data_IF_707511159660
#
_entry.id   IF_707511159660
#
_cell.length_a   1.000
_cell.length_b   1.000
_cell.length_c   1.000
_cell.angle_alpha   90.00
_cell.angle_beta   90.00
_cell.angle_gamma   90.00
#
_symmetry.space_group_name_H-M   'P 1'
#
loop_
_entity.id
_entity.type
_entity.pdbx_description
1 polymer ?
#
# COMPACT_ATOMS: atom_id res chain seq x y z
N UNK A 1 7.80 -17.73 -8.69
CA UNK A 1 7.41 -18.14 -7.44
C UNK A 1 7.95 -19.77 -6.63
N UNK A 2 9.33 -20.19 -6.37
CA UNK A 2 10.10 -21.36 -6.05
C UNK A 2 9.86 -22.49 -4.54
N UNK A 3 9.32 -23.31 -5.02
CA UNK A 3 8.95 -24.27 -3.19
C UNK A 3 10.67 -25.05 -3.30
N UNK A 4 11.77 -25.18 -2.44
CA UNK A 4 13.19 -24.99 -2.92
C UNK A 4 12.92 -26.10 -1.27
N UNK A 5 13.63 -26.42 -1.02
CA UNK A 5 14.23 -28.05 0.23
C UNK A 5 15.91 -27.97 0.19
N UNK A 6 16.49 -27.60 1.70
CA UNK A 6 17.52 -27.31 2.40
C UNK A 6 17.54 -26.93 3.21
N UNK A 7 19.40 -26.64 4.04
CA UNK A 7 19.61 -25.56 4.33
C UNK A 7 19.34 -24.00 4.19
N UNK A 8 19.42 -23.48 4.93
CA UNK A 8 19.77 -21.77 4.57
C UNK A 8 21.31 -21.63 3.84
N UNK A 9 21.27 -21.34 2.73
CA UNK A 9 22.60 -20.75 2.34
C UNK A 9 23.39 -19.78 2.97
N UNK A 10 25.01 -20.11 2.78
CA UNK A 10 25.85 -19.45 3.64
C UNK A 10 26.07 -18.65 3.02
N UNK A 11 25.81 -17.80 1.69
CA UNK A 11 25.96 -16.48 1.69
C UNK A 11 24.91 -15.75 1.96
N UNK A 12 23.81 -16.01 2.62
CA UNK A 12 22.49 -15.51 3.18
C UNK A 12 23.03 -15.48 4.03
N UNK A 13 23.33 -16.67 4.91
CA UNK A 13 23.38 -16.38 6.38
C UNK A 13 24.50 -14.96 6.84
N UNK A 14 25.33 -14.82 5.89
CA UNK A 14 26.71 -14.28 5.65
C UNK A 14 26.05 -12.80 5.88
N UNK A 15 25.48 -12.46 4.61
CA UNK A 15 24.28 -11.40 4.03
C UNK A 15 23.60 -10.89 5.85
N UNK A 16 22.86 -12.18 6.54
CA UNK A 16 22.00 -11.69 7.62
C UNK A 16 22.75 -11.35 8.81
N UNK A 17 24.25 -11.75 8.98
CA UNK A 17 25.13 -11.49 10.36
C UNK A 17 25.40 -9.98 9.82
N UNK A 18 25.88 -9.72 8.49
CA UNK A 18 26.09 -8.24 7.71
C UNK A 18 25.31 -7.42 8.09
N UNK A 19 23.56 -7.81 7.97
CA UNK A 19 22.69 -7.04 8.69
C UNK A 19 22.14 -6.70 10.25
N UNK A 20 22.61 -8.10 10.73
CA UNK A 20 22.24 -7.85 12.63
C UNK A 20 23.01 -7.02 12.59
N UNK A 21 24.53 -7.16 12.73
CA UNK A 21 25.61 -5.91 13.13
C UNK A 21 25.34 -4.30 12.85
N UNK A 22 24.20 -4.37 11.77
CA UNK A 22 23.79 -2.87 11.48
C UNK A 22 22.38 -2.55 12.59
N UNK A 23 22.07 -3.29 13.55
CA UNK A 23 21.04 -2.85 14.59
C UNK A 23 19.87 -3.36 14.22
N UNK A 24 19.51 -4.51 13.18
CA UNK A 24 18.57 -4.66 12.61
C UNK A 24 18.58 -6.42 12.70
N UNK A 25 18.83 -7.09 14.39
CA UNK A 25 18.57 -8.27 14.71
C UNK A 25 17.69 -8.62 15.45
N UNK A 26 16.27 -8.36 14.69
CA UNK A 26 14.76 -8.33 15.58
C UNK A 26 14.63 -9.90 15.19
N UNK A 27 15.20 -10.80 14.43
CA UNK A 27 14.53 -12.37 14.62
C UNK A 27 15.79 -13.12 14.96
N UNK A 28 15.41 -14.10 14.89
CA UNK A 28 16.77 -15.73 15.14
C UNK A 28 17.24 -15.57 13.65
N UNK A 29 18.33 -15.92 14.14
CA UNK A 29 19.39 -15.99 12.90
C UNK A 29 19.03 -17.48 12.37
N UNK A 30 18.59 -17.98 11.29
CA UNK A 30 17.68 -18.66 10.45
C UNK A 30 19.23 -20.23 10.03
N UNK A 31 20.23 -20.49 11.03
CA UNK A 31 21.17 -21.28 10.78
C UNK A 31 20.77 -23.09 11.32
N UNK A 32 19.06 -22.72 11.99
CA UNK A 32 19.07 -23.85 12.94
C UNK A 32 18.32 -25.11 11.94
N UNK A 33 18.16 -24.83 10.94
CA UNK A 33 17.46 -25.28 9.55
C UNK A 33 18.36 -26.32 9.36
N UNK A 34 17.55 -27.79 8.80
CA UNK A 34 18.37 -28.76 8.39
C UNK A 34 18.03 -28.60 7.09
N UNK A 35 18.62 -30.42 5.88
CA UNK A 35 18.37 -30.40 4.86
C UNK A 35 17.02 -30.34 4.57
N UNK A 36 16.13 -31.26 5.39
CA UNK A 36 14.70 -31.30 5.22
C UNK A 36 13.56 -29.75 5.21
N UNK A 37 14.05 -29.04 5.25
CA UNK A 37 13.63 -27.54 5.72
C UNK A 37 13.24 -27.61 4.31
N UNK A 38 11.87 -26.77 4.26
CA UNK A 38 11.32 -26.19 3.00
C UNK A 38 10.92 -24.70 3.25
N UNK A 39 11.29 -24.15 1.73
CA UNK A 39 11.02 -22.48 1.68
C UNK A 39 10.49 -22.42 0.40
N UNK A 40 9.54 -21.22 0.51
CA UNK A 40 8.82 -20.76 -0.63
C UNK A 40 9.54 -19.53 -0.28
N UNK A 41 10.17 -19.67 -2.25
CA UNK A 41 10.74 -17.93 -2.20
C UNK A 41 10.18 -17.28 -3.56
N UNK A 42 9.83 -16.14 -3.38
CA UNK A 42 8.94 -15.36 -3.65
C UNK A 42 9.80 -14.44 -4.75
N UNK A 43 10.46 -14.03 -5.97
CA UNK A 43 10.83 -13.46 -6.91
C UNK A 43 9.47 -12.14 -7.05
N UNK A 44 10.33 -11.15 -6.64
CA UNK A 44 9.53 -9.32 -6.63
C UNK A 44 10.04 -8.55 -7.19
N UNK A 45 9.48 -7.53 -8.27
CA UNK A 45 10.12 -6.60 -8.35
C UNK A 45 11.07 -5.76 -7.45
N UNK A 46 11.95 -5.42 -7.73
CA UNK A 46 12.69 -4.88 -6.69
C UNK A 46 12.29 -3.24 -6.95
N UNK A 47 11.93 -2.21 -5.62
CA UNK A 47 11.64 -1.44 -5.75
C UNK A 47 12.33 -0.07 -6.23
N UNK A 48 13.47 -0.64 -6.43
CA UNK A 48 14.81 0.55 -6.30
C UNK A 48 15.55 0.71 -5.16
N UNK A 49 17.18 1.46 -5.48
CA UNK A 49 17.53 2.02 -4.56
C UNK A 49 16.71 3.07 -3.48
N UNK A 50 17.35 2.89 -2.25
CA UNK A 50 16.94 3.56 -1.24
C UNK A 50 15.17 3.90 -0.86
N UNK A 51 14.78 2.83 -1.29
CA UNK A 51 13.31 2.48 -0.96
C UNK A 51 13.15 2.20 0.35
N UNK A 52 12.37 2.95 1.21
CA UNK A 52 11.82 2.38 2.75
C UNK A 52 10.70 2.17 2.71
N UNK A 53 10.05 1.51 4.17
CA UNK A 53 8.78 1.67 4.38
C UNK A 53 8.74 3.02 4.80
N UNK A 54 6.52 3.02 4.35
CA UNK A 54 6.25 4.57 5.06
C UNK A 54 6.75 5.32 6.12
N UNK A 55 6.66 4.17 7.48
CA UNK A 55 7.07 4.56 8.44
C UNK A 55 8.13 4.63 8.57
N UNK A 56 9.24 4.71 7.83
CA UNK A 56 10.53 4.99 7.80
C UNK A 56 10.40 6.33 6.89
N UNK A 57 10.08 6.13 5.93
CA UNK A 57 10.11 7.72 4.79
C UNK A 57 9.93 9.50 5.55
N UNK A 58 11.44 9.96 5.07
CA UNK A 58 11.23 11.14 5.73
C UNK A 58 10.48 12.26 5.00
N UNK A 59 9.14 12.91 4.55
CA UNK A 59 8.47 13.71 4.41
C UNK A 59 9.36 14.97 3.92
N UNK A 60 9.75 15.32 2.65
CA UNK A 60 9.97 16.73 1.96
C UNK A 60 9.21 17.71 2.08
N UNK A 61 8.19 17.54 1.57
CA UNK A 61 7.28 18.52 1.21
C UNK A 61 5.70 18.27 1.52
N UNK A 62 4.59 18.76 1.84
CA UNK A 62 3.40 19.01 2.38
C UNK A 62 2.49 18.29 1.27
N UNK A 63 3.08 18.17 0.25
CA UNK A 63 2.30 17.89 -0.87
C UNK A 63 2.69 16.18 -1.31
N UNK A 64 3.55 15.49 -0.38
CA UNK A 64 3.55 13.89 -0.32
C UNK A 64 2.92 13.44 0.06
N UNK A 65 2.03 13.76 1.16
CA UNK A 65 0.95 13.23 1.72
C UNK A 65 -0.02 12.37 1.13
N UNK A 66 -0.61 13.84 0.30
CA UNK A 66 -1.53 13.44 -0.54
C UNK A 66 -1.21 12.69 -1.81
N UNK A 67 -0.20 12.72 -1.94
CA UNK A 67 0.54 11.99 -3.46
C UNK A 67 0.43 10.38 -2.99
N UNK A 68 0.65 10.20 -1.84
CA UNK A 68 0.81 8.90 -1.34
C UNK A 68 -0.82 7.83 -1.33
N UNK A 69 -1.41 9.05 -0.40
CA UNK A 69 -3.02 8.77 -0.60
C UNK A 69 -3.28 8.47 -2.29
N UNK A 70 -3.36 9.51 -2.34
CA UNK A 70 -3.93 9.12 -4.14
C UNK A 70 -3.21 7.71 -4.90
N UNK A 71 -1.84 7.21 -4.55
CA UNK A 71 -1.22 6.28 -4.92
C UNK A 71 -2.24 5.24 -4.52
N UNK A 72 -1.75 5.05 -3.80
CA UNK A 72 -2.63 3.78 -2.84
C UNK A 72 -3.89 3.57 -2.91
N UNK A 73 -4.71 4.76 -2.73
CA UNK A 73 -6.31 4.89 -3.57
C UNK A 73 -6.29 3.97 -4.59
N UNK A 74 -5.95 4.74 -5.83
CA UNK A 74 -6.19 3.87 -6.89
C UNK A 74 -5.76 2.89 -7.28
N UNK A 75 -4.61 2.15 -6.57
CA UNK A 75 -4.06 1.03 -6.48
C UNK A 75 -5.38 -0.43 -5.79
N UNK A 76 -5.57 0.55 -4.38
CA UNK A 76 -7.04 -0.13 -4.10
C UNK A 76 -8.31 -0.51 -5.18
N UNK A 77 -8.77 0.99 -5.80
CA UNK A 77 -9.32 1.05 -6.77
C UNK A 77 -9.59 -0.03 -7.80
N UNK A 78 -8.34 0.23 -7.87
CA UNK A 78 -8.10 -1.20 -9.58
C UNK A 78 -8.62 -2.36 -8.77
N UNK A 79 -8.00 -2.78 -7.87
CA UNK A 79 -7.88 -4.56 -7.29
C UNK A 79 -9.18 -4.41 -7.11
N UNK A 80 -9.63 -3.72 -6.19
CA UNK A 80 -11.20 -3.88 -5.78
C UNK A 80 -12.26 -4.50 -6.58
N UNK A 81 -11.56 -3.19 -8.37
CA UNK A 81 -12.90 -3.64 -9.63
C UNK A 81 -12.23 -4.60 -10.04
N UNK A 82 -11.31 -5.19 -10.12
CA UNK A 82 -11.08 -6.06 -11.09
C UNK A 82 -11.16 -7.66 -9.94
N UNK A 83 -10.59 -7.79 -9.17
CA UNK A 83 -10.35 -8.91 -7.97
C UNK A 83 -11.00 -8.68 -7.01
N UNK A 84 -12.24 -7.84 -6.56
CA UNK A 84 -12.81 -7.66 -5.14
C UNK A 84 -11.51 -7.55 -4.03
N UNK A 85 -10.16 -7.13 -3.92
CA UNK A 85 -9.35 -7.04 -3.21
C UNK A 85 -9.47 -6.40 -1.85
N UNK A 86 -8.94 -7.21 -0.90
CA UNK A 86 -8.57 -6.17 0.30
C UNK A 86 -7.19 -6.36 1.08
N UNK A 87 -7.09 -5.61 1.40
CA UNK A 87 -5.43 -5.88 1.92
C UNK A 87 -5.41 -6.40 3.11
N UNK A 88 -6.20 -5.66 3.97
CA UNK A 88 -6.07 -6.57 5.55
C UNK A 88 -5.07 -6.57 6.37
N UNK A 89 -3.86 -5.44 5.68
CA UNK A 89 -2.87 -5.32 6.64
C UNK A 89 -2.27 -4.42 6.39
N UNK A 90 -2.95 -2.68 5.87
CA UNK A 90 -2.13 -2.04 5.11
C UNK A 90 -1.30 -0.85 6.15
N UNK A 91 -0.85 -1.26 7.19
CA UNK A 91 0.03 -0.56 8.10
C UNK A 91 1.32 0.08 7.14
N UNK A 92 2.08 0.85 7.49
CA UNK A 92 2.95 2.44 7.53
C UNK A 92 4.22 1.15 7.09
N UNK A 93 4.39 -0.11 7.95
CA UNK A 93 5.42 -1.24 7.27
C UNK A 93 4.78 -1.66 5.90
N UNK A 94 3.99 -2.06 5.43
CA UNK A 94 3.55 -2.46 4.13
C UNK A 94 2.91 -1.24 3.35
N UNK A 95 3.77 -0.24 3.13
CA UNK A 95 3.99 0.39 2.32
C UNK A 95 5.53 1.10 1.72
N UNK A 96 5.69 0.65 0.44
CA UNK A 96 7.00 0.90 0.45
C UNK A 96 6.91 2.25 -0.28
N UNK A 97 7.83 3.09 -0.16
CA UNK A 97 8.14 4.42 -0.83
C UNK A 97 9.32 5.04 -1.08
N UNK A 98 9.33 5.57 -2.17
CA UNK A 98 11.09 6.35 -2.47
C UNK A 98 10.78 7.50 -3.24
N UNK A 99 11.82 8.22 -3.56
CA UNK A 99 12.03 9.54 -4.16
C UNK A 99 11.22 8.97 -5.79
N UNK A 100 10.74 9.93 -6.52
CA UNK A 100 10.38 9.25 -7.78
C UNK A 100 10.85 10.71 -8.80
N UNK A 101 11.67 10.67 -9.73
CA UNK A 101 12.45 11.44 -10.49
C UNK A 101 11.27 12.04 -11.60
N UNK A 102 9.95 10.54 -11.85
CA UNK A 102 9.24 10.56 -12.62
C UNK A 102 8.35 11.46 -12.24
N UNK A 103 7.54 12.32 -13.22
CA UNK A 103 6.22 13.65 -12.36
C UNK A 103 5.36 13.00 -12.58
N UNK A 104 4.60 11.87 -13.36
CA UNK A 104 3.56 11.04 -12.60
C UNK A 104 3.47 9.56 -13.63
N UNK A 105 2.45 8.90 -12.96
CA UNK A 105 2.25 7.87 -13.58
C UNK A 105 0.72 7.85 -13.92
N UNK A 106 0.65 7.11 -15.12
CA UNK A 106 -0.44 6.82 -15.86
C UNK A 106 -1.29 5.65 -15.68
N UNK A 107 -2.59 5.56 -15.42
CA UNK A 107 -3.30 4.59 -15.84
C UNK A 107 -3.87 4.05 -16.36
N UNK A 108 -5.05 3.05 -16.86
CA UNK A 108 -5.92 2.81 -17.49
C UNK A 108 -7.04 2.46 -16.37
N UNK A 109 -8.33 3.18 -16.48
CA UNK A 109 -9.26 2.61 -15.67
C UNK A 109 -10.56 2.42 -16.31
N UNK A 110 -10.92 1.86 -16.12
CA UNK A 110 -12.62 1.48 -16.69
C UNK A 110 -12.37 1.86 -18.40
N UNK A 111 -11.01 1.57 -19.13
CA UNK A 111 -10.64 2.13 -20.36
C UNK A 111 -10.83 3.76 -20.71
N UNK A 112 -10.28 3.96 -19.53
CA UNK A 112 -10.05 5.89 -19.51
C UNK A 112 -8.79 5.92 -19.32
N UNK A 113 -7.64 7.11 -19.28
CA UNK A 113 -6.60 7.54 -19.03
C UNK A 113 -6.67 8.07 -18.10
N UNK A 114 -6.13 7.74 -16.64
CA UNK A 114 -6.17 8.44 -15.32
C UNK A 114 -4.14 8.65 -14.53
N UNK A 115 -4.51 10.00 -14.47
CA UNK A 115 -3.06 10.70 -14.49
C UNK A 115 -3.10 10.90 -13.01
N UNK A 116 -1.93 9.97 -11.91
CA UNK A 116 -1.54 10.03 -10.73
C UNK A 116 -0.38 11.77 -11.05
N UNK A 117 -0.29 12.64 -10.24
CA UNK A 117 0.89 13.13 -9.73
C UNK A 117 1.72 13.10 -8.91
N UNK A 118 3.01 12.39 -9.03
CA UNK A 118 3.97 11.96 -7.86
C UNK A 118 4.26 13.23 -7.16
N UNK A 119 4.78 14.22 -7.29
CA UNK A 119 5.01 15.24 -6.65
C UNK A 119 6.09 14.40 -5.50
N UNK A 120 7.01 14.06 -6.56
CA UNK A 120 8.78 13.44 -6.20
C UNK A 120 8.80 12.03 -5.16
N UNK A 121 7.62 11.90 -5.07
CA UNK A 121 7.16 10.33 -4.18
C UNK A 121 6.69 9.09 -4.76
N UNK A 122 7.39 7.90 -5.18
CA UNK A 122 6.16 6.74 -5.49
C UNK A 122 6.50 5.95 -4.80
N UNK A 123 4.82 5.41 -4.33
CA UNK A 123 4.86 4.18 -3.17
C UNK A 123 4.20 2.54 -4.02
N UNK A 124 4.43 1.89 -3.14
CA UNK A 124 3.73 0.37 -3.65
C UNK A 124 3.77 -0.11 -2.20
N UNK A 125 2.15 -1.13 -2.73
CA UNK A 125 1.74 -1.91 -1.98
C UNK A 125 2.46 -3.29 -2.14
N UNK A 126 3.05 -3.96 -0.48
CA UNK A 126 3.64 -5.10 0.02
C UNK A 126 2.91 -5.48 1.02
N UNK A 127 3.11 -7.25 1.32
CA UNK A 127 2.71 -7.80 1.98
C UNK A 127 1.28 -8.64 1.51
N UNK A 128 1.24 -9.09 1.22
CA UNK A 128 -0.37 -9.77 0.92
C UNK A 128 -1.15 -11.00 1.72
N UNK A 129 -0.21 -11.53 2.52
CA UNK A 129 -0.26 -12.10 3.48
C UNK A 129 -1.98 -12.51 4.92
N UNK A 130 -2.15 -11.18 5.00
CA UNK A 130 -3.89 -11.30 5.16
C UNK A 130 -4.78 -10.77 4.15
N UNK A 131 -4.67 -10.59 3.00
CA UNK A 131 -4.86 -10.11 2.23
C UNK A 131 -6.16 -10.90 1.16
N UNK A 132 -7.25 -10.68 1.31
CA UNK A 132 -8.35 -11.50 0.69
C UNK A 132 -8.73 -11.05 -1.66
N UNK A 133 -8.99 -11.55 -2.12
CA UNK A 133 -8.76 -11.70 -3.69
C UNK A 133 -9.26 -12.97 -4.21
N UNK A 134 -10.29 -12.24 -5.21
CA UNK A 134 -11.20 -13.48 -6.31
C UNK A 134 -10.61 -13.39 -7.65
N UNK A 135 -10.38 -14.63 -7.69
CA UNK A 135 -9.56 -14.96 -9.07
C UNK A 135 -10.08 -16.06 -9.80
N UNK A 136 -10.30 -15.67 -10.99
CA UNK A 136 -11.94 -16.64 -11.35
C UNK A 136 -13.16 -16.88 -10.01
N UNK A 137 -13.51 -17.90 -10.55
CA UNK A 137 -14.21 -18.51 -9.57
C UNK A 137 -13.59 -18.71 -8.11
N UNK A 138 -12.43 -18.64 -7.76
CA UNK A 138 -11.73 -18.93 -6.24
C UNK A 138 -11.72 -17.69 -5.69
N UNK A 139 -11.95 -17.85 -4.48
CA UNK A 139 -11.38 -16.53 -3.22
C UNK A 139 -10.01 -17.15 -2.40
N UNK A 140 -9.46 -16.35 -2.64
CA UNK A 140 -8.32 -16.81 -1.80
C UNK A 140 -7.76 -15.78 -0.47
N UNK A 141 -7.90 -16.11 1.09
CA UNK A 141 -7.80 -15.16 2.17
C UNK A 141 -7.52 -16.11 3.40
N UNK A 142 -6.84 -15.12 4.21
CA UNK A 142 -6.87 -15.86 5.50
C UNK A 142 -7.82 -15.84 6.42
N UNK A 143 -8.26 -16.76 7.53
CA UNK A 143 -9.55 -16.45 7.98
C UNK A 143 -8.80 -16.04 9.10
N UNK A 144 -8.68 -14.37 9.55
CA UNK A 144 -8.33 -13.91 10.38
C UNK A 144 -8.69 -14.79 12.23
N UNK A 145 -9.89 -14.79 12.26
CA UNK A 145 -10.52 -15.44 13.39
C UNK A 145 -9.56 -16.84 14.17
N UNK A 146 -9.12 -17.32 13.28
CA UNK A 146 -8.15 -17.84 13.74
C UNK A 146 -6.31 -17.53 13.98
N UNK A 147 -6.25 -16.22 14.02
CA UNK A 147 -5.60 -15.01 14.58
C UNK A 147 -5.71 -14.07 15.43
N UNK A 148 -6.43 -14.65 16.69
CA UNK A 148 -6.99 -13.85 17.45
C UNK A 148 -5.76 -13.05 18.37
N UNK A 149 -4.80 -13.42 18.59
CA UNK A 149 -3.52 -12.13 19.19
C UNK A 149 -3.33 -10.91 18.12
N UNK A 150 -3.82 -10.59 17.24
CA UNK A 150 -3.78 -9.49 16.23
C UNK A 150 -4.67 -8.70 16.83
N UNK A 151 -5.93 -8.93 17.60
CA UNK A 151 -7.12 -8.30 18.09
C UNK A 151 -7.22 -7.90 19.42
N UNK A 152 -5.88 -8.04 20.24
CA UNK A 152 -5.75 -7.79 21.37
C UNK A 152 -4.45 -7.46 21.55
N UNK A 153 -3.69 -6.25 20.07
CA UNK A 153 -2.62 -5.52 20.67
C UNK A 153 -3.51 -3.97 20.74
N UNK A 154 -2.05 -3.57 21.48
CA UNK A 154 -2.35 -2.13 22.11
C UNK A 154 -0.86 -0.87 21.75
N UNK A 155 -1.31 0.29 21.38
CA UNK A 155 -0.35 0.79 22.04
C UNK A 155 0.10 1.58 20.05
N UNK A 156 -0.50 1.06 19.36
CA UNK A 156 -0.37 2.00 17.75
C UNK A 156 -1.98 1.56 17.46
N UNK A 157 -2.36 2.56 16.78
CA UNK A 157 -3.32 2.94 15.80
C UNK A 157 -3.74 2.25 15.01
N UNK A 158 -3.03 1.15 14.04
CA UNK A 158 -3.17 -0.16 13.27
C UNK A 158 -4.17 -1.01 13.80
N UNK A 159 -3.67 -1.43 15.44
CA UNK A 159 -4.75 -2.22 15.91
C UNK A 159 -5.82 -2.34 16.22
N UNK A 160 -6.35 -1.02 16.04
CA UNK A 160 -7.76 -0.44 16.27
C UNK A 160 -8.48 -0.80 14.73
N UNK A 161 -7.48 -0.63 13.70
CA UNK A 161 -7.95 -1.01 12.55
C UNK A 161 -8.39 -2.84 12.08
N UNK A 162 -7.77 -3.31 13.03
CA UNK A 162 -8.01 -4.63 12.65
C UNK A 162 -9.37 -5.18 13.33
N UNK A 163 -10.06 -4.48 14.54
CA UNK A 163 -10.93 -4.68 15.22
C UNK A 163 -11.88 -3.96 14.69
N UNK A 164 -11.98 -2.73 13.63
CA UNK A 164 -12.95 -2.29 13.27
C UNK A 164 -13.32 -2.88 11.97
N UNK A 165 -12.00 -3.90 10.97
CA UNK A 165 -12.35 -4.81 10.57
C UNK A 165 -12.74 -6.38 10.82
N UNK A 166 -12.88 -6.66 11.48
CA UNK A 166 -13.44 -7.70 12.27
C UNK A 166 -14.95 -7.33 12.40
N UNK A 167 -15.34 -6.09 12.69
CA UNK A 167 -16.73 -5.50 13.17
C UNK A 167 -17.51 -5.55 12.07
N UNK A 168 -16.74 -5.27 10.50
CA UNK A 168 -17.36 -4.92 9.15
C UNK A 168 -17.29 -5.61 8.27
N UNK A 169 -16.43 -6.88 8.84
CA UNK A 169 -16.48 -8.19 7.64
C UNK A 169 -17.54 -9.15 8.40
N UNK A 170 -18.34 -9.36 9.64
CA UNK A 170 -19.35 -9.58 10.23
C UNK A 170 -18.52 -11.54 10.17
N UNK A 171 -19.49 -12.40 9.57
CA UNK A 171 -19.31 -13.80 10.31
C UNK A 171 -17.90 -15.04 9.25
N UNK A 172 -17.70 -14.28 8.02
CA UNK A 172 -16.22 -14.57 7.42
C UNK A 172 -15.83 -14.19 6.63
N UNK A 173 -14.54 -13.87 6.65
CA UNK A 173 -13.28 -13.73 6.21
C UNK A 173 -12.87 -14.00 4.92
N UNK A 174 -13.77 -14.62 4.50
CA UNK A 174 -14.09 -14.78 2.61
C UNK A 174 -15.24 -14.48 2.02
N UNK A 175 -15.90 -13.58 3.21
CA UNK A 175 -16.20 -12.36 2.42
C UNK A 175 -16.01 -11.01 1.52
N UNK A 176 -16.35 -11.02 0.39
CA UNK A 176 -15.22 -9.30 -0.02
C UNK A 176 -16.56 -8.21 1.02
N UNK A 177 -16.06 -7.50 1.50
CA UNK A 177 -16.29 -5.91 2.39
C UNK A 177 -14.92 -5.30 2.26
N UNK A 178 -15.01 -4.32 0.88
CA UNK A 178 -14.13 -3.30 0.44
C UNK A 178 -14.40 -2.29 1.42
N UNK A 179 -15.07 -2.08 2.50
CA UNK A 179 -14.95 -0.93 3.95
C UNK A 179 -13.81 -1.47 4.45
N UNK A 180 -12.93 -2.80 4.59
CA UNK A 180 -11.68 -2.57 5.13
C UNK A 180 -10.32 -2.21 4.53
N UNK A 181 -10.53 -1.92 3.29
CA UNK A 181 -9.49 -1.14 2.52
C UNK A 181 -9.62 0.71 2.64
N UNK A 182 -11.26 0.86 3.02
CA UNK A 182 -11.72 2.37 3.52
C UNK A 182 -11.03 2.43 4.51
N UNK A 183 -11.63 1.92 6.02
CA UNK A 183 -10.64 2.05 6.75
C UNK A 183 -8.79 1.93 7.24
N UNK A 184 -8.34 1.07 6.07
CA UNK A 184 -6.90 1.87 6.31
C UNK A 184 -6.28 2.69 5.73
N UNK A 185 -7.73 3.64 4.24
CA UNK A 185 -7.18 5.03 3.91
C UNK A 185 -7.55 6.22 4.93
N UNK A 186 -8.38 5.40 5.83
CA UNK A 186 -8.55 6.18 7.16
C UNK A 186 -7.71 6.36 8.06
N UNK A 187 -7.05 5.28 8.60
CA UNK A 187 -5.73 5.29 9.10
C UNK A 187 -4.81 5.75 8.25
N UNK A 188 -4.25 5.68 7.26
CA UNK A 188 -2.98 6.44 6.60
C UNK A 188 -3.68 8.25 6.62
N UNK A 189 -4.93 8.62 6.26
CA UNK A 189 -5.14 10.12 6.73
C UNK A 189 -4.77 10.29 7.88
N UNK A 190 -5.38 9.97 9.26
CA UNK A 190 -4.83 9.97 10.72
C UNK A 190 -3.29 10.29 10.65
N UNK A 191 -2.34 8.98 10.25
CA UNK A 191 -1.25 9.45 10.10
C UNK A 191 -0.76 10.76 9.54
N UNK A 192 -1.19 10.70 8.22
CA UNK A 192 -0.50 11.94 7.57
C UNK A 192 -1.04 13.35 8.08
N UNK A 193 -2.28 13.15 9.02
CA UNK A 193 -2.37 14.30 10.00
C UNK A 193 -1.93 14.66 11.02
N UNK A 194 -0.88 13.80 11.42
CA UNK A 194 -0.77 13.85 12.49
C UNK A 194 0.96 14.29 12.12
N UNK A 195 1.38 14.03 10.62
CA UNK A 195 2.96 13.47 10.28
C UNK A 195 3.50 15.21 10.58
N UNK A 196 4.85 15.26 10.77
CA UNK A 196 5.66 16.21 9.79
C UNK A 196 6.53 16.43 8.86
N UNK A 197 6.47 17.46 8.16
CA UNK A 197 7.09 17.57 6.81
C UNK A 197 8.49 18.28 6.98
N UNK A 198 9.58 17.72 6.88
CA UNK A 198 10.81 18.57 7.29
C UNK A 198 10.93 18.75 9.22
N UNK A 199 10.55 18.00 9.98
CA UNK A 199 10.42 18.76 11.60
C UNK A 199 9.68 19.79 11.61
N UNK A 200 8.75 20.60 10.46
CA UNK A 200 7.51 21.46 10.79
C UNK A 200 6.24 20.59 10.57
N UNK A 201 5.29 20.52 11.36
CA UNK A 201 3.95 20.56 11.13
C UNK A 201 3.34 20.91 10.07
N UNK A 202 2.28 20.29 9.23
CA UNK A 202 1.85 19.91 7.91
C UNK A 202 1.15 21.69 7.88
N UNK A 203 0.96 22.97 6.77
CA UNK A 203 0.23 23.56 7.13
C UNK A 203 -0.85 23.36 7.09
N UNK A 204 -2.05 24.49 7.95
CA UNK A 204 -3.16 24.46 8.37
C UNK A 204 -4.15 23.69 6.75
N UNK A 205 -3.78 24.10 6.20
CA UNK A 205 -4.69 24.48 4.56
C UNK A 205 -4.58 23.01 4.36
N UNK A 206 -3.80 21.96 4.82
CA UNK A 206 -3.01 20.63 4.13
C UNK A 206 -3.73 20.05 4.96
N UNK A 207 -3.91 20.34 6.49
CA UNK A 207 -4.50 19.38 7.49
C UNK A 207 -6.00 19.49 7.20
N UNK A 208 -6.50 20.46 7.12
CA UNK A 208 -7.80 20.69 6.81
C UNK A 208 -8.82 19.97 5.31
N UNK A 209 -7.48 20.24 4.49
CA UNK A 209 -7.84 19.35 3.32
C UNK A 209 -7.92 17.53 3.57
N UNK A 210 -6.65 17.15 4.50
CA UNK A 210 -6.89 16.15 4.74
C UNK A 210 -8.42 15.63 5.76
N UNK A 211 -8.59 16.60 6.72
CA UNK A 211 -9.95 16.41 7.00
C UNK A 211 -10.96 16.06 6.27
N UNK A 212 -11.49 17.02 5.53
CA UNK A 212 -12.50 17.07 4.34
C UNK A 212 -11.94 15.78 3.75
N UNK A 213 -10.66 15.16 3.12
CA UNK A 213 -10.70 13.96 2.71
C UNK A 213 -11.02 12.94 3.66
N UNK A 214 -10.29 12.84 4.93
CA UNK A 214 -11.21 11.88 6.10
C UNK A 214 -13.01 12.21 5.57
N UNK A 215 -13.65 12.90 6.26
CA UNK A 215 -14.81 12.91 5.82
C UNK A 215 -15.70 11.84 4.52
N UNK A 216 -15.18 12.69 3.86
CA UNK A 216 -15.38 11.65 2.93
C UNK A 216 -15.13 10.10 2.94
N UNK A 217 -14.27 9.75 2.93
CA UNK A 217 -13.50 8.51 2.88
C UNK A 217 -14.45 7.74 3.87
N UNK A 218 -15.03 8.03 5.30
CA UNK A 218 -15.41 7.82 6.20
C UNK A 218 -17.28 7.20 5.75
N UNK A 219 -17.58 8.19 4.94
CA UNK A 219 -19.05 8.07 4.07
C UNK A 219 -18.60 6.92 3.36
N UNK A 220 -18.14 6.59 2.34
CA UNK A 220 -17.51 5.01 1.34
C UNK A 220 -17.95 3.49 2.09
N UNK A 221 -18.33 2.77 1.63
CA UNK A 221 -18.03 1.91 1.66
C UNK A 221 -17.14 0.82 0.79
N UNK A 222 -16.49 1.49 0.01
CA UNK A 222 -16.11 0.84 -1.34
C UNK A 222 -14.53 2.35 -1.62
N UNK A 223 -13.24 1.82 -1.80
CA UNK A 223 -12.71 2.58 -2.85
C UNK A 223 -12.98 2.65 -4.10
N UNK A 224 -13.82 2.28 -4.60
CA UNK A 224 -14.55 2.48 -5.70
C UNK A 224 -15.29 3.69 -5.91
N UNK A 225 -15.62 3.78 -5.29
CA UNK A 225 -16.92 4.86 -4.86
C UNK A 225 -16.73 6.57 -5.70
N UNK A 226 -17.38 6.82 -6.53
CA UNK A 226 -17.65 8.25 -7.06
C UNK A 226 -17.29 9.14 -6.61
N UNK A 227 -17.71 9.28 -5.48
CA UNK A 227 -17.67 10.29 -3.81
C UNK A 227 -16.18 10.52 -3.73
N UNK A 228 -15.53 9.19 -3.62
CA UNK A 228 -14.03 8.72 -2.93
C UNK A 228 -13.28 9.38 -3.91
N UNK A 229 -13.32 8.98 -5.10
CA UNK A 229 -12.59 9.38 -6.17
C UNK A 229 -12.96 11.62 -6.47
N UNK A 230 -14.08 11.63 -6.31
CA UNK A 230 -14.16 12.98 -6.81
C UNK A 230 -13.28 14.02 -5.43
N UNK A 231 -13.08 13.45 -4.39
CA UNK A 231 -12.44 14.65 -3.39
C UNK A 231 -11.03 13.56 -3.29
N UNK A 232 -10.41 12.45 -3.59
CA UNK A 232 -9.20 12.55 -3.67
C UNK A 232 -8.00 13.08 -4.88
N UNK A 233 -9.15 13.19 -6.07
CA UNK A 233 -9.04 14.22 -7.45
C UNK A 233 -10.10 14.75 -7.97
N UNK A 234 -10.21 16.28 -7.13
CA UNK A 234 -10.82 17.35 -7.79
C UNK A 234 -10.42 17.66 -9.09
N UNK A 235 -11.69 17.79 -9.93
CA UNK A 235 -11.70 17.79 -11.56
C UNK A 235 -10.53 18.70 -12.16
N UNK A 236 -10.00 19.75 -11.61
CA UNK A 236 -8.70 20.05 -11.72
C UNK A 236 -7.35 19.43 -12.37
N UNK A 237 -7.52 18.12 -11.74
CA UNK A 237 -6.51 17.10 -12.22
C UNK A 237 -6.82 16.26 -12.92
N UNK A 238 -7.69 16.06 -13.97
CA UNK A 238 -8.25 15.14 -14.88
C UNK A 238 -7.49 16.44 -16.25
N UNK A 239 -6.48 16.40 -16.27
CA UNK A 239 -6.06 17.13 -17.73
C UNK A 239 -5.63 15.97 -18.53
N UNK A 240 -6.77 15.70 -19.79
CA UNK A 240 -6.55 14.99 -21.06
C UNK A 240 -4.83 15.01 -21.49
N UNK A 241 -4.56 14.16 -21.96
CA UNK A 241 -3.09 14.09 -22.59
C UNK A 241 -3.29 14.92 -23.40
N UNK A 242 -2.00 15.84 -23.63
CA UNK A 242 -1.78 16.50 -24.73
C UNK A 242 -1.55 15.32 -25.89
N UNK A 243 -2.44 15.61 -26.74
CA UNK A 243 -2.14 14.65 -27.94
C UNK A 243 -0.45 15.57 -28.76
N UNK A 244 0.41 15.58 -28.40
CA UNK A 244 1.43 15.72 -29.24
C UNK A 244 1.17 15.01 -30.57
N UNK A 245 0.94 15.64 -31.65
CA UNK A 245 0.64 15.77 -33.12
C UNK A 245 1.74 14.89 -33.78
N UNK A 246 1.40 13.44 -34.23
CA UNK A 246 1.33 13.00 -34.69
C UNK A 246 2.60 13.50 -36.09
N UNK A 247 4.02 13.19 -35.99
CA UNK A 247 5.06 13.51 -37.30
C UNK A 247 4.93 12.28 -38.15
N UNK A 248 3.83 12.20 -38.73
CA UNK A 248 3.97 10.96 -40.16
C UNK A 248 5.44 11.57 -40.80
N UNK A 249 6.05 9.98 -41.29
CA UNK A 249 7.23 9.66 -41.96
C UNK A 249 6.23 10.34 -43.53
N UNK A 250 7.45 11.42 -43.94
CA UNK A 250 7.34 11.84 -45.50
C UNK A 250 7.76 10.34 -46.21
N UNK A 251 7.32 10.06 -46.68
CA UNK A 251 7.91 9.18 -48.03
C UNK A 251 8.55 9.90 -48.72
N UNK A 252 10.33 9.59 -49.00
CA UNK A 252 10.72 9.29 -50.10
C UNK A 252 11.83 8.58 -50.21
#
# INVERSE_FOLDING_TARGET
>A
IRCIKGKYPRELLESWDNYALNGFGGHDRPDSYTEDQHYVVLFVEYAGDRCVTLQQFYLQTAKQPISVLRQVAVTLCILEKKYKFEHRDLHLGNILVRRAKTRSLNYIIDGQPFTIKLKGVRCFLMDFTLSRIEMGDKVHFINLSSISRMFSGEGDDHFDVYRSMRDVVGTSWANFNPKTNVLWLEYLIDYFSKTKCRGAQLPLVRKEHLLNIKRSVQMCISSEEVSFLKVLFPERHQQAPIMTADVLPTDQ
#
